data_IF_604338839183
#
_entry.id   IF_604338839183
#
_cell.length_a   1.000
_cell.length_b   1.000
_cell.length_c   1.000
_cell.angle_alpha   90.00
_cell.angle_beta   90.00
_cell.angle_gamma   90.00
#
_symmetry.space_group_name_H-M   'P 1'
#
loop_
_entity.id
_entity.type
_entity.pdbx_description
1 polymer ?
#
# COMPACT_ATOMS: atom_id res chain seq x y z
N UNK A 1 7.32 16.07 1.03
CA UNK A 1 7.34 14.88 0.47
C UNK A 1 8.68 14.49 -0.14
N UNK A 2 9.40 15.02 -1.23
CA UNK A 2 10.67 14.92 -1.96
C UNK A 2 11.81 14.19 -0.94
N UNK A 3 11.95 15.32 0.22
CA UNK A 3 13.29 15.50 1.27
C UNK A 3 13.41 13.63 1.76
N UNK A 4 11.73 13.57 2.06
CA UNK A 4 11.35 12.12 2.80
C UNK A 4 11.68 11.16 2.20
N UNK A 5 11.50 10.91 0.85
CA UNK A 5 11.71 10.15 -0.47
C UNK A 5 12.79 9.49 -0.57
N UNK A 6 14.10 10.60 -0.62
CA UNK A 6 15.46 11.24 -0.97
C UNK A 6 16.43 10.29 0.26
N UNK A 7 15.62 10.45 1.65
CA UNK A 7 16.34 10.15 2.77
C UNK A 7 15.83 8.59 2.75
N UNK A 8 14.75 8.09 2.58
CA UNK A 8 14.35 6.23 2.30
C UNK A 8 15.34 5.75 1.31
N UNK A 9 15.51 6.70 0.15
CA UNK A 9 16.33 5.98 -0.67
C UNK A 9 17.69 6.02 -0.29
N UNK A 10 18.25 6.92 0.41
CA UNK A 10 19.97 6.38 1.22
C UNK A 10 19.80 5.22 1.83
N UNK A 11 18.65 4.96 2.56
CA UNK A 11 18.57 3.92 3.50
C UNK A 11 17.76 2.30 2.83
N UNK A 12 17.33 2.54 1.48
CA UNK A 12 16.81 1.43 0.70
C UNK A 12 17.38 0.20 1.75
N UNK A 13 18.77 -0.23 1.37
CA UNK A 13 18.91 -1.63 1.98
C UNK A 13 19.04 -2.21 3.60
N UNK A 14 18.36 -1.22 4.18
CA UNK A 14 17.45 -1.52 5.63
C UNK A 14 16.22 -2.14 5.17
N UNK A 15 15.92 -2.17 3.83
CA UNK A 15 14.50 -2.30 3.21
C UNK A 15 14.50 -3.22 2.48
N UNK A 16 15.88 -3.67 1.56
CA UNK A 16 16.05 -5.02 0.65
C UNK A 16 16.00 -6.51 1.24
N UNK A 17 15.70 -7.20 0.89
CA UNK A 17 15.33 -8.14 0.90
C UNK A 17 16.61 -9.19 0.67
N UNK A 18 18.26 -8.34 -0.19
CA UNK A 18 19.31 -8.63 -0.11
C UNK A 18 20.01 -7.32 -0.07
N UNK A 19 20.03 -6.77 1.35
CA UNK A 19 20.90 -5.91 1.36
C UNK A 19 22.82 -5.95 0.37
N UNK A 20 22.95 -4.78 0.37
CA UNK A 20 24.45 -4.84 -0.85
C UNK A 20 24.54 -5.83 -1.90
N UNK A 21 22.82 -6.07 -2.29
CA UNK A 21 23.17 -6.42 -3.83
C UNK A 21 21.99 -5.85 -4.25
N UNK A 22 20.86 -5.51 -4.19
CA UNK A 22 19.63 -4.86 -4.57
C UNK A 22 20.11 -3.28 -4.49
N UNK A 23 19.39 -2.79 -5.52
CA UNK A 23 19.97 -1.17 -5.76
C UNK A 23 21.24 -1.24 -6.12
N UNK A 24 21.92 -1.69 -5.57
CA UNK A 24 23.75 -1.31 -5.69
C UNK A 24 24.03 -0.77 -7.30
N UNK A 25 23.80 -1.07 -8.18
CA UNK A 25 23.97 -1.14 -9.72
C UNK A 25 22.94 0.05 -10.38
N UNK A 26 23.63 1.25 -10.85
CA UNK A 26 23.18 2.25 -11.32
C UNK A 26 22.03 1.43 -12.96
N UNK A 27 21.43 1.65 -12.72
CA UNK A 27 19.84 1.43 -13.61
C UNK A 27 19.05 2.32 -13.85
N UNK A 28 18.23 1.91 -15.00
CA UNK A 28 17.00 3.04 -15.15
C UNK A 28 16.08 3.00 -14.33
N UNK A 29 16.04 2.06 -12.94
CA UNK A 29 15.16 2.81 -12.11
C UNK A 29 16.40 2.24 -10.75
N UNK A 30 16.26 3.64 -10.14
CA UNK A 30 17.55 3.42 -8.74
C UNK A 30 16.43 3.43 -7.58
N UNK A 31 16.52 3.35 -6.02
CA UNK A 31 15.89 3.37 -5.42
C UNK A 31 14.94 5.20 -5.23
N UNK A 32 15.59 6.02 -5.69
CA UNK A 32 14.36 7.01 -5.39
C UNK A 32 13.64 7.13 -6.52
N UNK A 33 13.66 6.26 -7.82
CA UNK A 33 12.81 6.07 -8.89
C UNK A 33 12.08 5.50 -8.94
N UNK A 34 12.30 4.43 -7.97
CA UNK A 34 11.46 3.20 -7.54
C UNK A 34 10.26 4.15 -6.76
N UNK A 35 10.49 4.67 -5.36
CA UNK A 35 9.95 5.09 -4.25
C UNK A 35 9.00 6.11 -5.00
N UNK A 36 9.42 6.95 -5.36
CA UNK A 36 8.87 8.11 -6.30
C UNK A 36 7.76 7.44 -7.36
N UNK A 37 8.29 6.78 -7.78
CA UNK A 37 7.38 6.12 -8.87
C UNK A 37 6.00 5.39 -8.36
N UNK A 38 6.24 4.20 -7.33
CA UNK A 38 5.08 3.74 -6.59
C UNK A 38 4.04 4.32 -5.71
N UNK A 39 5.26 5.45 -5.32
CA UNK A 39 3.84 6.68 -4.36
C UNK A 39 2.84 7.48 -5.65
N UNK A 40 3.71 7.61 -6.63
CA UNK A 40 3.04 8.56 -7.64
C UNK A 40 1.60 7.29 -8.44
N UNK A 41 1.60 6.28 -8.75
CA UNK A 41 0.70 5.62 -9.12
C UNK A 41 -0.72 6.21 -8.45
N UNK A 42 -2.24 5.76 -9.43
CA UNK A 42 -3.15 6.43 -9.26
C UNK A 42 -4.21 5.64 -9.82
N UNK A 43 -3.69 3.72 -9.58
CA UNK A 43 -4.67 2.81 -9.69
C UNK A 43 -5.19 2.43 -11.01
N UNK A 44 -4.27 2.76 -11.89
CA UNK A 44 -4.31 2.17 -13.27
C UNK A 44 -3.65 1.17 -13.82
N UNK A 45 -3.69 0.32 -14.85
CA UNK A 45 -3.00 -0.66 -15.02
C UNK A 45 -1.56 -0.13 -15.30
N UNK A 46 -0.21 -1.15 -14.38
CA UNK A 46 1.21 -0.90 -14.46
C UNK A 46 1.77 -0.56 -16.07
N UNK A 47 0.78 -0.59 -17.40
CA UNK A 47 1.93 0.02 -18.42
C UNK A 47 1.98 1.35 -18.37
N UNK A 48 0.29 1.66 -17.65
CA UNK A 48 -0.12 3.20 -18.24
C UNK A 48 0.44 4.29 -17.21
N UNK A 49 1.02 3.83 -15.66
CA UNK A 49 1.24 4.07 -14.51
C UNK A 49 2.75 4.36 -14.72
N UNK A 50 3.39 3.52 -15.72
CA UNK A 50 4.77 3.33 -16.16
C UNK A 50 5.20 4.37 -17.28
N UNK A 51 4.19 4.64 -18.24
CA UNK A 51 3.84 5.65 -19.38
C UNK A 51 3.87 7.05 -19.00
N UNK A 52 3.18 6.90 -17.78
CA UNK A 52 2.68 8.50 -17.33
C UNK A 52 4.22 8.89 -16.39
N UNK A 53 4.48 8.38 -15.51
CA UNK A 53 5.79 8.75 -14.99
C UNK A 53 7.12 8.33 -15.59
N UNK A 54 7.20 7.83 -16.85
CA UNK A 54 7.82 8.29 -17.79
C UNK A 54 7.69 8.63 -19.16
N UNK A 55 7.45 9.57 -19.78
CA UNK A 55 6.42 10.29 -20.66
C UNK A 55 8.11 9.75 -22.02
N UNK A 56 9.16 10.01 -21.80
CA UNK A 56 10.36 9.56 -22.60
C UNK A 56 10.16 8.26 -22.92
N UNK A 57 10.04 7.42 -23.85
CA UNK A 57 10.34 5.79 -24.17
C UNK A 57 11.38 5.26 -24.07
N UNK A 58 12.51 6.28 -23.98
CA UNK A 58 13.71 5.95 -24.18
C UNK A 58 14.28 5.69 -22.23
N UNK A 59 13.66 6.33 -21.73
CA UNK A 59 13.46 6.57 -20.32
C UNK A 59 12.55 5.01 -19.48
N UNK A 60 11.57 4.95 -20.08
CA UNK A 60 10.81 3.93 -19.41
C UNK A 60 10.98 2.38 -19.50
N UNK A 61 10.85 1.90 -18.79
CA UNK A 61 11.05 0.60 -18.12
C UNK A 61 9.54 -0.42 -18.76
N UNK A 62 10.11 -1.50 -18.20
CA UNK A 62 9.08 -2.55 -19.03
C UNK A 62 8.25 -2.80 -17.60
N UNK A 63 6.77 -3.54 -17.32
CA UNK A 63 6.23 -3.97 -15.82
C UNK A 63 6.89 -4.93 -15.60
N UNK A 64 7.46 -5.74 -16.06
CA UNK A 64 8.41 -7.19 -15.65
C UNK A 64 9.72 -6.15 -14.52
N UNK A 65 10.66 -5.62 -15.59
CA UNK A 65 11.62 -4.63 -14.69
C UNK A 65 10.83 -4.17 -13.85
N UNK A 66 10.09 -3.45 -13.18
CA UNK A 66 9.34 -2.69 -12.13
C UNK A 66 9.27 -3.65 -11.27
N UNK A 67 8.14 -4.80 -11.85
CA UNK A 67 7.61 -5.85 -10.88
C UNK A 67 9.04 -6.63 -10.08
N UNK A 68 9.67 -6.89 -10.65
CA UNK A 68 11.52 -7.60 -10.30
C UNK A 68 12.02 -6.31 -9.43
N UNK A 69 11.95 -4.73 -9.72
CA UNK A 69 12.05 -4.38 -8.41
C UNK A 69 11.39 -3.78 -7.01
N UNK A 70 10.32 -4.02 -7.17
CA UNK A 70 9.40 -4.19 -6.44
C UNK A 70 9.08 -5.47 -5.54
N UNK A 71 9.57 -6.45 -6.12
CA UNK A 71 10.16 -7.78 -5.01
C UNK A 71 11.26 -7.69 -4.23
N UNK A 72 12.32 -6.74 -4.36
CA UNK A 72 13.54 -6.64 -3.78
C UNK A 72 13.23 -6.04 -2.49
N UNK A 73 12.02 -4.96 -2.16
CA UNK A 73 11.85 -4.53 -1.31
C UNK A 73 10.60 -4.61 -0.14
N UNK A 74 10.80 -4.80 0.83
CA UNK A 74 10.01 -5.08 2.37
C UNK A 74 8.91 -4.18 2.48
N UNK A 75 7.82 -4.32 1.97
CA UNK A 75 6.51 -2.97 2.04
C UNK A 75 6.75 -2.24 3.01
N UNK A 76 7.48 -2.59 4.37
CA UNK A 76 7.32 -1.40 5.52
C UNK A 76 8.26 -0.52 5.34
N UNK A 77 9.09 -0.62 4.42
CA UNK A 77 9.51 0.88 3.67
C UNK A 77 8.31 2.07 3.61
N UNK A 78 7.15 1.87 2.96
CA UNK A 78 6.24 2.50 2.65
C UNK A 78 5.73 3.14 4.08
N UNK A 79 5.45 2.50 5.35
CA UNK A 79 5.04 2.77 6.78
C UNK A 79 5.97 3.79 7.40
N UNK A 80 7.41 3.30 7.00
CA UNK A 80 8.50 4.29 7.81
C UNK A 80 8.15 5.74 7.06
N UNK A 81 8.18 5.47 5.30
CA UNK A 81 7.86 6.94 4.73
C UNK A 81 6.68 7.89 5.10
N UNK A 82 5.66 7.05 5.57
CA UNK A 82 3.78 7.38 6.15
C UNK A 82 4.46 8.24 7.54
N UNK A 83 5.36 7.61 8.29
CA UNK A 83 5.62 8.07 9.75
C UNK A 83 6.60 9.46 9.95
N UNK A 84 7.44 9.00 8.47
CA UNK A 84 8.28 10.38 8.72
C UNK A 84 7.86 11.42 7.84
N UNK A 85 7.07 11.09 6.80
CA UNK A 85 6.24 12.55 6.29
C UNK A 85 5.21 13.18 7.58
N UNK A 86 4.42 12.16 8.26
CA UNK A 86 3.76 12.79 9.42
C UNK A 86 4.43 13.38 10.07
N UNK A 87 5.63 13.07 10.59
CA UNK A 87 6.74 14.16 11.58
C UNK A 87 7.38 15.16 10.76
N UNK A 88 6.84 15.55 9.67
CA UNK A 88 7.28 16.75 8.63
C UNK A 88 6.16 17.64 9.11
N UNK A 89 4.74 17.71 9.21
CA UNK A 89 3.70 18.07 9.17
C UNK A 89 4.09 18.96 10.20
N UNK A 90 3.24 20.34 10.05
CA UNK A 90 2.98 21.31 11.24
C UNK A 90 2.21 20.88 12.51
N UNK A 91 2.75 21.67 13.70
CA UNK A 91 1.81 21.07 14.76
C UNK A 91 0.27 21.01 14.40
N UNK A 92 -0.18 19.70 14.66
CA UNK A 92 -1.44 19.75 13.84
C UNK A 92 -2.98 20.64 14.50
N UNK A 93 -3.89 20.30 14.02
CA UNK A 93 -5.05 21.57 14.07
C UNK A 93 -5.65 21.16 15.04
N UNK A 94 -6.22 20.97 16.06
CA UNK A 94 -6.72 20.81 17.44
C UNK A 94 -8.60 21.11 17.41
N UNK A 95 -9.29 20.42 17.68
CA UNK A 95 -10.80 21.17 17.76
C UNK A 95 -11.08 21.10 19.38
N UNK A 96 -11.16 21.83 19.38
CA UNK A 96 -11.48 22.47 21.47
C UNK A 96 -9.90 21.83 22.37
N UNK A 97 -9.00 21.59 21.58
CA UNK A 97 -7.85 20.87 22.18
C UNK A 97 -7.44 19.63 22.09
N UNK A 98 -8.77 18.96 21.09
CA UNK A 98 -8.53 17.59 20.95
C UNK A 98 -8.11 17.25 19.47
N UNK A 99 -7.50 16.34 19.38
CA UNK A 99 -7.12 15.59 17.71
C UNK A 99 -8.34 14.85 17.46
N UNK A 100 -9.55 15.29 16.54
CA UNK A 100 -10.20 14.03 16.35
C UNK A 100 -9.70 13.32 15.00
N UNK A 101 -9.73 11.73 15.81
CA UNK A 101 -9.58 10.40 14.78
C UNK A 101 -10.72 9.85 14.39
N UNK A 102 -10.43 9.35 13.19
CA UNK A 102 -11.56 8.64 12.33
C UNK A 102 -10.95 7.00 12.25
N UNK A 103 -11.37 6.23 12.74
CA UNK A 103 -10.98 5.05 11.93
C UNK A 103 -11.83 3.88 11.30
N UNK A 104 -11.17 4.05 9.60
CA UNK A 104 -12.13 3.05 9.26
C UNK A 104 -11.64 1.90 8.55
N UNK A 105 -12.27 1.15 8.33
CA UNK A 105 -11.71 -0.84 7.52
C UNK A 105 -12.45 -0.64 6.46
N UNK A 106 -11.47 -1.41 5.36
CA UNK A 106 -11.76 -2.00 3.96
C UNK A 106 -10.85 -2.76 3.36
N UNK A 107 -11.84 -3.52 2.41
CA UNK A 107 -11.51 -4.55 2.25
C UNK A 107 -11.00 -4.77 0.75
N UNK A 108 -9.49 -5.34 0.45
CA UNK A 108 -9.11 -5.04 -0.56
C UNK A 108 -8.67 -6.33 -1.22
N UNK A 109 -9.65 -6.61 -2.55
CA UNK A 109 -9.20 -7.84 -3.10
C UNK A 109 -7.64 -8.19 -3.24
N UNK A 110 -7.46 -9.39 -3.30
CA UNK A 110 -6.23 -9.93 -3.65
C UNK A 110 -6.26 -10.71 -4.97
N UNK A 111 -5.03 -11.06 -5.87
CA UNK A 111 -5.27 -12.81 -6.88
C UNK A 111 -5.63 -13.57 -6.05
N UNK A 112 -6.60 -14.35 -6.84
CA UNK A 112 -6.83 -15.51 -5.87
C UNK A 112 -5.85 -16.95 -5.53
N UNK A 113 -5.53 -16.92 -4.52
CA UNK A 113 -4.39 -18.18 -4.10
C UNK A 113 -4.88 -18.98 -3.19
N UNK A 114 -5.28 -20.52 -3.22
CA UNK A 114 -5.46 -21.23 -2.33
C UNK A 114 -4.64 -21.74 -1.64
N UNK A 115 -3.32 -21.04 -1.67
CA UNK A 115 -2.34 -21.35 0.27
C UNK A 115 -2.70 -19.74 0.50
N UNK A 116 -2.74 -19.09 0.33
CA UNK A 116 -2.64 -17.17 0.78
C UNK A 116 -3.36 -17.63 2.20
N UNK A 117 -2.66 -16.72 2.98
CA UNK A 117 -3.51 -16.61 4.40
C UNK A 117 -4.51 -15.45 4.25
N UNK A 118 -4.59 -14.84 3.14
CA UNK A 118 -5.69 -14.35 3.32
C UNK A 118 -6.86 -14.64 2.58
N UNK A 119 -7.06 -15.96 2.52
CA UNK A 119 -7.89 -16.78 1.73
C UNK A 119 -9.21 -16.39 2.91
N UNK A 120 -10.33 -16.01 2.29
CA UNK A 120 -12.07 -16.29 2.97
C UNK A 120 -12.95 -16.66 1.89
N UNK A 121 -13.97 -17.54 2.66
CA UNK A 121 -14.96 -17.73 2.27
C UNK A 121 -16.43 -16.03 2.33
N UNK A 122 -16.26 -15.78 1.08
CA UNK A 122 -17.12 -14.72 0.51
C UNK A 122 -18.74 -16.04 0.38
N UNK A 123 -19.84 -14.96 0.87
CA UNK A 123 -21.17 -15.84 0.90
C UNK A 123 -21.61 -14.61 -0.46
N UNK A 124 -21.73 -14.92 -1.55
CA UNK A 124 -22.30 -14.70 -2.95
C UNK A 124 -23.75 -14.87 -3.09
N UNK A 125 -24.88 -13.67 -2.49
CA UNK A 125 -26.21 -13.93 -3.40
C UNK A 125 -25.92 -14.07 -4.61
N UNK A 126 -26.38 -15.36 -5.36
CA UNK A 126 -26.80 -15.43 -7.16
C UNK A 126 -27.85 -14.69 -7.11
N UNK A 127 -28.31 -14.06 -8.55
CA UNK A 127 -29.20 -12.81 -8.91
C UNK A 127 -30.88 -13.64 -8.65
N UNK A 128 -31.41 -12.88 -8.16
CA UNK A 128 -33.06 -13.80 -7.65
C UNK A 128 -33.53 -14.44 -8.82
N UNK A 129 -33.22 -15.41 -8.97
CA UNK A 129 -33.64 -16.84 -9.50
C UNK A 129 -34.43 -17.74 -7.89
N UNK A 130 -35.90 -18.23 -8.51
CA UNK A 130 -36.65 -18.91 -7.27
C UNK A 130 -36.01 -19.92 -6.06
N UNK A 131 -34.53 -19.92 -6.48
CA UNK A 131 -33.83 -21.14 -5.31
C UNK A 131 -32.78 -19.95 -5.19
N UNK A 132 -33.24 -19.46 -3.22
CA UNK A 132 -32.11 -18.47 -2.51
C UNK A 132 -31.35 -18.76 -1.75
N UNK A 133 -30.36 -19.91 -2.73
CA UNK A 133 -28.83 -20.85 -2.37
C UNK A 133 -27.67 -19.69 -2.55
N UNK A 134 -27.56 -19.21 -1.55
CA UNK A 134 -26.52 -18.48 -1.13
C UNK A 134 -25.25 -19.05 -1.60
N UNK A 135 -24.71 -19.28 -2.54
CA UNK A 135 -23.09 -19.19 -3.43
C UNK A 135 -21.86 -19.18 -2.43
N UNK A 136 -21.58 -19.86 -1.26
CA UNK A 136 -20.20 -19.28 -1.23
C UNK A 136 -18.83 -19.80 -2.30
N UNK A 137 -18.19 -18.74 -2.27
CA UNK A 137 -17.12 -18.83 -3.14
C UNK A 137 -15.70 -18.13 -2.41
N UNK A 138 -14.59 -18.78 -2.35
CA UNK A 138 -12.99 -18.35 -1.97
C UNK A 138 -12.30 -17.21 -2.70
N UNK A 139 -11.91 -16.22 -1.92
CA UNK A 139 -11.68 -14.71 -2.69
C UNK A 139 -10.55 -14.81 -1.80
N UNK A 140 -9.39 -14.04 -1.60
CA UNK A 140 -8.37 -13.66 -0.86
C UNK A 140 -8.88 -12.10 -1.02
N UNK A 141 -8.65 -11.82 0.23
CA UNK A 141 -9.05 -10.61 0.80
C UNK A 141 -8.35 -9.99 2.02
N UNK A 142 -7.95 -9.05 1.63
CA UNK A 142 -7.13 -8.03 2.99
C UNK A 142 -7.59 -6.96 3.23
N UNK A 143 -7.88 -6.97 4.91
CA UNK A 143 -8.60 -6.08 5.57
C UNK A 143 -7.67 -4.70 6.06
N UNK A 144 -7.70 -3.65 5.95
CA UNK A 144 -6.58 -2.44 6.10
C UNK A 144 -7.85 -1.67 6.83
N UNK A 145 -7.09 -1.49 8.02
CA UNK A 145 -7.89 -0.66 8.91
C UNK A 145 -6.72 1.05 9.03
N UNK A 146 -7.55 1.86 8.57
CA UNK A 146 -6.95 2.97 8.35
C UNK A 146 -7.09 4.06 9.62
N UNK A 147 -6.37 4.75 10.41
CA UNK A 147 -6.24 5.51 11.39
C UNK A 147 -6.35 7.25 10.32
N UNK A 148 -7.28 8.05 10.70
CA UNK A 148 -7.15 9.38 9.53
C UNK A 148 -7.55 10.42 10.54
N UNK A 149 -6.79 11.43 10.31
CA UNK A 149 -7.16 12.69 10.97
C UNK A 149 -7.63 13.64 10.35
N UNK A 150 -8.78 14.06 10.82
CA UNK A 150 -10.07 14.63 10.65
C UNK A 150 -9.61 15.90 10.32
N UNK A 151 -9.10 17.01 10.74
CA UNK A 151 -8.78 18.15 11.38
C UNK A 151 -7.30 18.56 10.43
N UNK A 152 -6.67 17.80 10.10
CA UNK A 152 -5.43 18.06 9.20
C UNK A 152 -5.29 16.92 7.95
N UNK A 153 -6.37 16.10 7.77
CA UNK A 153 -7.03 15.47 6.51
C UNK A 153 -5.60 14.57 6.17
N UNK A 154 -4.83 14.35 6.89
CA UNK A 154 -3.92 12.83 6.57
C UNK A 154 -4.01 11.78 7.54
N UNK A 155 -3.52 10.66 7.10
CA UNK A 155 -3.48 8.99 7.15
C UNK A 155 -2.50 9.23 8.37
N UNK A 156 -2.42 8.67 9.46
CA UNK A 156 -1.35 8.46 10.39
C UNK A 156 -1.21 6.98 10.56
N UNK A 157 -1.83 5.83 9.86
CA UNK A 157 -1.73 4.37 10.36
C UNK A 157 -2.43 4.30 9.57
N UNK A 158 -1.67 2.66 9.01
CA UNK A 158 -2.76 1.43 8.47
C UNK A 158 -2.23 0.82 8.89
N UNK A 159 -2.93 -0.56 9.45
CA UNK A 159 -2.99 -1.75 9.81
C UNK A 159 -3.85 -2.96 8.82
N UNK A 160 -2.98 -3.54 8.51
CA UNK A 160 -3.39 -4.74 6.93
C UNK A 160 -3.60 -6.25 7.95
N UNK A 161 -5.13 -6.54 8.29
CA UNK A 161 -5.56 -8.19 8.63
C UNK A 161 -5.77 -9.05 7.37
N UNK A 162 -6.03 -10.09 8.21
CA UNK A 162 -6.75 -11.15 7.39
C UNK A 162 -7.99 -10.68 7.57
N UNK A 163 -9.18 -10.73 6.84
CA UNK A 163 -10.22 -10.67 7.36
C UNK A 163 -10.76 -11.74 8.02
N UNK A 164 -10.87 -12.81 8.08
CA UNK A 164 -10.68 -13.96 9.29
C UNK A 164 -10.39 -13.15 10.74
N UNK A 165 -9.90 -12.85 11.34
CA UNK A 165 -8.96 -12.24 12.09
C UNK A 165 -8.94 -11.13 12.27
N UNK A 166 -10.11 -10.35 11.71
CA UNK A 166 -10.58 -8.63 11.83
C UNK A 166 -10.90 -8.23 12.86
N UNK A 167 -10.64 -7.19 13.50
CA UNK A 167 -11.18 -6.48 14.96
C UNK A 167 -10.79 -5.03 14.83
N UNK A 168 -11.77 -4.48 14.13
CA UNK A 168 -11.39 -2.75 14.39
C UNK A 168 -11.52 -2.17 15.35
N UNK A 169 -11.70 -2.88 16.73
CA UNK A 169 -11.74 -2.36 18.39
C UNK A 169 -10.53 -2.51 18.99
N UNK A 170 -9.66 -3.81 18.34
CA UNK A 170 -8.73 -4.16 18.68
C UNK A 170 -7.86 -3.15 17.73
N UNK A 171 -7.71 -3.04 16.38
CA UNK A 171 -6.79 -2.30 15.70
C UNK A 171 -6.94 -0.84 16.15
N UNK A 172 -7.89 -0.15 17.33
CA UNK A 172 -7.69 1.19 17.63
C UNK A 172 -7.20 1.31 19.08
N UNK A 173 -6.56 0.34 18.96
CA UNK A 173 -5.48 0.06 20.49
C UNK A 173 -4.53 0.05 20.36
#
# INVERSE_FOLDING_TARGET
LDSVTDKAAEYINYFAYHPCKDFTRKRKMDAKTFIKTTLGMQGNCLNKELADAFPKFSERMTASAYEQQKSKVNPRLFKVILYEFNSTLKQPALYHGYRLLAIDGSDFALPYDKHSPFLCNIQTRKTPSADNKLTTKGACLIHANILYDIANCCYLDCLLQSRKGMDERSAAV
#
